data_IF_416744080087
#
_entry.id   IF_416744080087
#
_cell.length_a   1.000
_cell.length_b   1.000
_cell.length_c   1.000
_cell.angle_alpha   90.00
_cell.angle_beta   90.00
_cell.angle_gamma   90.00
#
_symmetry.space_group_name_H-M   'P 1'
#
loop_
_entity.id
_entity.type
_entity.pdbx_description
1 polymer ?
#
# COMPACT_ATOMS: atom_id res chain seq x y z
N UNK A 1 5.84 -11.34 -14.03
CA UNK A 1 4.50 -10.56 -13.40
C UNK A 1 4.79 -9.03 -13.59
N UNK A 2 5.71 -8.40 -13.15
CA UNK A 2 5.77 -6.77 -13.11
C UNK A 2 5.63 -6.51 -14.24
N UNK A 3 5.87 -6.68 -15.20
CA UNK A 3 5.99 -6.54 -16.79
C UNK A 3 4.29 -6.48 -17.17
N UNK A 4 3.59 -7.32 -17.07
CA UNK A 4 2.23 -6.86 -16.85
C UNK A 4 1.40 -6.21 -15.99
N UNK A 5 1.72 -5.87 -15.05
CA UNK A 5 0.93 -4.86 -14.19
C UNK A 5 1.54 -3.43 -14.48
N UNK A 6 2.60 -3.42 -15.40
CA UNK A 6 3.03 -2.16 -15.98
C UNK A 6 1.48 -1.86 -17.17
N UNK A 7 1.49 -2.92 -17.68
CA UNK A 7 0.40 -2.44 -18.75
C UNK A 7 -0.91 -2.00 -18.20
N UNK A 8 -1.28 -1.97 -16.74
CA UNK A 8 -2.17 -1.22 -15.73
C UNK A 8 -3.59 -2.31 -16.34
N UNK A 9 -3.62 -3.27 -16.51
CA UNK A 9 -5.13 -3.99 -17.25
C UNK A 9 -5.89 -4.20 -15.70
N UNK A 10 -4.70 -4.67 -14.22
CA UNK A 10 -5.38 -4.62 -13.48
C UNK A 10 -6.70 -3.53 -12.46
N UNK A 11 -5.56 -2.54 -13.18
CA UNK A 11 -6.17 -0.85 -12.67
C UNK A 11 -7.56 -0.80 -13.41
N UNK A 12 -7.77 -0.58 -14.55
CA UNK A 12 -9.00 -1.18 -15.40
C UNK A 12 -10.27 -1.95 -14.46
N UNK A 13 -9.50 -3.17 -14.25
CA UNK A 13 -10.06 -4.29 -13.61
C UNK A 13 -10.44 -4.00 -12.63
N UNK A 14 -10.62 -3.22 -11.57
CA UNK A 14 -10.13 -2.54 -10.18
C UNK A 14 -9.54 -3.70 -9.31
N UNK A 15 -8.84 -4.49 -9.71
CA UNK A 15 -8.39 -5.18 -9.36
C UNK A 15 -6.69 -4.45 -7.99
N UNK A 16 -7.25 -5.22 -6.70
CA UNK A 16 -5.91 -4.78 -5.52
C UNK A 16 -4.05 -5.38 -6.38
N UNK A 17 -3.37 -5.11 -5.38
CA UNK A 17 -1.97 -5.33 -5.84
C UNK A 17 -1.60 -4.74 -4.03
N UNK A 18 -1.00 -5.97 -3.58
CA UNK A 18 0.05 -6.56 -2.37
C UNK A 18 1.20 -6.48 -2.52
N UNK A 19 2.51 -5.68 -2.48
CA UNK A 19 3.56 -5.97 -2.25
C UNK A 19 4.06 -6.47 -0.72
N UNK A 20 4.59 -7.78 -0.81
CA UNK A 20 4.79 -7.97 0.63
C UNK A 20 6.11 -8.60 0.96
N UNK A 21 6.82 -8.58 2.18
CA UNK A 21 8.80 -8.73 1.80
C UNK A 21 9.30 -7.70 3.26
N UNK A 22 10.81 -8.16 3.20
CA UNK A 22 11.37 -7.55 4.38
C UNK A 22 12.09 -6.33 4.33
N UNK A 23 11.98 -5.21 4.74
CA UNK A 23 13.14 -3.78 4.56
C UNK A 23 14.05 -3.80 3.50
N UNK A 24 13.58 -2.85 2.13
CA UNK A 24 14.69 -2.72 2.06
C UNK A 24 14.41 -3.50 0.61
N UNK A 25 13.94 -4.63 0.43
CA UNK A 25 13.67 -5.54 -1.06
C UNK A 25 12.86 -5.16 -2.09
N UNK A 26 12.59 -3.37 -2.13
CA UNK A 26 11.91 -3.22 -3.19
C UNK A 26 10.82 -2.64 -3.22
N UNK A 27 9.62 -2.94 -2.20
CA UNK A 27 8.34 -2.78 -2.08
C UNK A 27 7.85 -1.58 -2.46
N UNK A 28 8.37 -0.51 -2.01
CA UNK A 28 8.39 0.69 -2.16
C UNK A 28 8.50 1.59 -4.23
N UNK A 29 9.78 1.02 -3.53
CA UNK A 29 10.32 0.93 -5.55
C UNK A 29 9.50 0.65 -6.49
N UNK A 30 8.54 -0.49 -5.84
CA UNK A 30 7.88 -1.03 -7.21
C UNK A 30 6.21 -0.34 -7.01
N UNK A 31 5.95 0.30 -6.09
CA UNK A 31 4.66 0.38 -5.89
C UNK A 31 4.95 2.15 -6.20
N UNK A 32 5.93 3.17 -6.03
CA UNK A 32 6.50 3.99 -6.94
C UNK A 32 6.07 4.08 -8.96
N UNK A 33 7.28 3.25 -9.28
CA UNK A 33 7.30 2.85 -10.33
C UNK A 33 5.64 2.56 -10.83
N UNK A 34 5.15 1.58 -10.45
CA UNK A 34 3.80 1.18 -11.17
C UNK A 34 2.91 2.32 -10.74
N UNK A 35 2.82 2.96 -10.15
CA UNK A 35 1.97 4.43 -9.88
C UNK A 35 2.49 5.65 -10.88
N UNK A 36 3.69 5.51 -11.29
CA UNK A 36 3.86 6.01 -12.32
C UNK A 36 3.93 6.22 -13.70
N UNK A 37 4.11 4.51 -13.93
CA UNK A 37 3.23 4.11 -15.63
C UNK A 37 1.78 4.49 -15.20
N UNK A 38 0.95 4.21 -14.40
CA UNK A 38 -0.42 4.59 -14.61
C UNK A 38 -0.75 5.73 -14.75
N UNK A 39 0.27 6.58 -14.17
CA UNK A 39 0.23 8.25 -13.84
C UNK A 39 0.45 8.25 -15.47
N UNK A 40 1.46 8.09 -16.37
CA UNK A 40 1.71 8.09 -17.85
C UNK A 40 0.74 7.70 -19.07
N UNK A 41 0.38 6.74 -17.92
CA UNK A 41 -0.92 5.78 -18.81
C UNK A 41 -2.71 6.57 -19.18
N UNK A 42 -2.37 7.97 -18.34
CA UNK A 42 -3.28 8.76 -17.99
C UNK A 42 -4.50 8.77 -15.98
N UNK A 43 -4.08 7.50 -15.61
CA UNK A 43 -4.84 6.93 -14.50
C UNK A 43 -4.47 8.86 -13.19
N UNK A 44 -5.55 8.60 -12.40
CA UNK A 44 -5.21 9.57 -11.21
C UNK A 44 -4.76 8.74 -10.14
N UNK A 45 -3.62 8.96 -10.29
CA UNK A 45 -2.72 8.27 -9.06
C UNK A 45 -2.68 9.07 -7.42
N UNK A 46 -2.95 8.20 -6.52
CA UNK A 46 -2.72 9.26 -5.26
C UNK A 46 -1.36 7.99 -4.66
N UNK A 47 -0.21 8.64 -4.02
CA UNK A 47 0.61 7.75 -3.25
C UNK A 47 0.57 8.66 -1.84
N UNK A 48 0.17 7.81 -0.82
CA UNK A 48 0.46 8.17 0.43
C UNK A 48 1.12 7.15 1.76
N UNK A 49 1.60 7.17 2.04
CA UNK A 49 2.14 6.36 3.78
C UNK A 49 0.01 6.12 4.86
N UNK A 50 0.14 5.12 4.62
CA UNK A 50 -0.50 4.33 5.51
C UNK A 50 -0.89 5.49 7.11
N UNK A 51 0.33 5.61 7.55
CA UNK A 51 0.32 6.59 9.17
C UNK A 51 -0.10 8.01 8.55
N UNK A 52 0.25 8.06 7.55
CA UNK A 52 -0.25 9.85 6.75
C UNK A 52 -1.64 10.10 6.51
N UNK A 53 -2.02 8.86 5.99
CA UNK A 53 -3.91 8.71 5.69
C UNK A 53 -4.54 8.45 6.99
N UNK A 54 -4.15 7.83 7.73
CA UNK A 54 -5.06 7.62 8.69
C UNK A 54 -5.00 8.65 9.74
N UNK A 55 -4.12 9.49 10.06
CA UNK A 55 -3.84 11.17 11.07
C UNK A 55 -4.91 11.89 10.39
N UNK A 56 -4.49 12.21 8.79
CA UNK A 56 -5.57 12.89 7.84
C UNK A 56 -6.94 12.45 7.81
N UNK A 57 -7.26 11.02 7.96
CA UNK A 57 -8.69 10.79 8.42
C UNK A 57 -9.48 11.05 9.70
N UNK A 58 -8.28 11.33 10.40
CA UNK A 58 -8.85 11.34 11.73
C UNK A 58 -8.87 12.57 12.18
N UNK A 59 -8.00 13.71 11.73
CA UNK A 59 -8.36 15.05 11.90
C UNK A 59 -9.88 15.63 10.91
N UNK A 60 -9.48 15.31 9.52
CA UNK A 60 -11.14 15.13 9.02
C UNK A 60 -12.58 14.49 9.63
N UNK A 61 -12.28 13.61 10.34
CA UNK A 61 -13.52 13.61 11.53
C UNK A 61 -13.78 14.22 12.21
N UNK A 62 -12.85 14.93 12.88
CA UNK A 62 -12.93 15.69 14.63
C UNK A 62 -13.83 17.14 13.81
N UNK A 63 -12.95 17.44 12.36
CA UNK A 63 -13.16 18.66 11.65
C UNK A 63 -15.34 18.41 10.64
N UNK A 64 -15.59 17.32 11.23
CA UNK A 64 -16.88 16.76 9.88
C UNK A 64 -16.56 16.97 8.72
N UNK A 65 -15.07 16.61 8.12
CA UNK A 65 -14.92 16.55 6.65
C UNK A 65 -14.97 15.08 6.24
N UNK A 66 -14.84 14.14 6.77
CA UNK A 66 -14.59 12.80 7.06
C UNK A 66 -15.10 11.96 5.50
N UNK A 67 -16.45 12.89 5.02
CA UNK A 67 -17.33 12.00 4.26
C UNK A 67 -16.56 12.68 2.49
N UNK A 68 -15.74 13.79 2.83
CA UNK A 68 -14.96 14.48 1.59
C UNK A 68 -13.79 14.11 1.81
N UNK A 69 -12.92 13.85 2.49
CA UNK A 69 -11.85 13.22 2.35
C UNK A 69 -11.97 11.73 1.90
N UNK A 70 -12.74 11.24 2.54
CA UNK A 70 -13.31 9.91 1.99
C UNK A 70 -13.17 9.72 0.40
N UNK A 71 -14.37 10.61 0.40
CA UNK A 71 -14.84 10.87 -1.06
C UNK A 71 -13.39 10.62 -2.36
N UNK A 72 -12.46 11.74 -1.20
CA UNK A 72 -11.72 11.79 -2.26
C UNK A 72 -10.66 11.20 -2.51
N UNK A 73 -10.33 9.98 -1.71
CA UNK A 73 -9.43 9.01 -1.82
C UNK A 73 -9.93 7.52 -2.65
N UNK A 74 -11.84 8.36 -2.95
CA UNK A 74 -12.50 6.69 -3.59
C UNK A 74 -12.50 7.49 -4.97
N UNK A 75 -12.42 8.83 -5.28
CA UNK A 75 -11.82 8.92 -6.69
C UNK A 75 -11.02 8.76 -7.34
N UNK A 76 -9.45 8.51 -7.05
CA UNK A 76 -8.45 8.26 -7.86
C UNK A 76 -8.51 7.04 -8.04
N UNK A 77 -8.00 6.56 -9.58
CA UNK A 77 -8.27 5.55 -10.21
C UNK A 77 -6.92 4.54 -9.23
N UNK A 78 -5.91 4.67 -8.75
CA UNK A 78 -5.20 3.82 -8.15
C UNK A 78 -4.72 5.04 -6.59
N UNK A 79 -4.85 4.24 -6.09
CA UNK A 79 -4.70 4.75 -4.47
C UNK A 79 -3.43 3.53 -3.88
N UNK A 80 -2.30 4.19 -4.06
CA UNK A 80 -1.10 3.56 -3.57
C UNK A 80 -0.60 3.98 -2.12
N UNK A 81 -0.82 2.74 -1.04
CA UNK A 81 -0.77 3.34 0.52
C UNK A 81 0.66 2.32 0.85
N UNK A 82 1.64 3.19 1.14
CA UNK A 82 2.99 2.75 1.51
C UNK A 82 3.27 2.88 2.97
N UNK A 83 3.98 1.52 3.53
CA UNK A 83 4.45 1.35 5.15
C UNK A 83 3.20 0.94 5.80
N UNK A 84 2.43 0.08 4.97
CA UNK A 84 1.08 -0.67 5.98
C UNK A 84 1.99 -1.41 6.71
N UNK A 85 1.82 -1.75 8.24
CA UNK A 85 1.95 -2.90 9.02
C UNK A 85 3.31 -2.06 10.17
N UNK A 86 4.02 -1.29 8.88
CA UNK A 86 5.07 -1.03 10.50
C UNK A 86 4.67 0.29 11.74
N UNK A 87 3.42 0.57 11.58
CA UNK A 87 2.92 1.08 12.83
C UNK A 87 1.83 0.83 13.34
N UNK A 88 1.47 0.51 14.68
CA UNK A 88 0.36 -0.17 15.04
C UNK A 88 -0.42 1.28 14.74
N UNK A 89 -2.21 1.14 14.06
CA UNK A 89 -3.28 1.82 14.25
C UNK A 89 -3.59 1.33 15.07
N UNK A 90 -4.55 3.39 15.63
CA UNK A 90 -4.83 3.02 16.62
C UNK A 90 -6.30 2.16 16.23
N UNK A 91 -7.46 1.77 17.26
CA UNK A 91 -8.55 1.36 16.59
C UNK A 91 -9.48 2.29 15.73
N UNK A 92 -9.79 3.30 15.99
CA UNK A 92 -10.36 4.69 15.44
C UNK A 92 -9.81 4.77 14.16
N UNK A 93 -8.40 4.86 14.04
CA UNK A 93 -7.66 5.11 12.85
C UNK A 93 -7.55 3.33 12.09
N UNK A 94 -7.80 2.77 12.57
CA UNK A 94 -8.37 1.62 11.51
C UNK A 94 -9.56 0.91 11.09
N UNK A 95 -10.18 1.46 11.47
CA UNK A 95 -11.94 1.96 11.19
C UNK A 95 -11.77 2.67 10.20
N UNK A 96 -11.31 3.96 10.15
CA UNK A 96 -11.18 5.28 9.48
C UNK A 96 -10.59 4.63 7.97
N UNK A 97 -9.62 3.41 7.97
CA UNK A 97 -8.55 3.12 6.67
C UNK A 97 -9.97 2.16 6.32
N UNK A 98 -10.19 1.23 7.12
CA UNK A 98 -11.25 0.46 6.50
C UNK A 98 -12.50 1.23 5.07
N UNK A 99 -12.87 2.32 5.94
CA UNK A 99 -14.16 3.10 4.89
C UNK A 99 -13.74 3.16 4.03
N UNK A 100 -12.07 4.09 3.73
CA UNK A 100 -11.17 4.04 2.63
C UNK A 100 -11.44 3.05 1.46
N UNK A 101 -10.74 1.97 2.36
CA UNK A 101 -10.67 0.53 1.57
C UNK A 101 -12.07 -0.06 0.82
N UNK A 102 -12.78 0.05 1.57
CA UNK A 102 -14.69 -0.39 1.47
C UNK A 102 -15.08 0.64 0.11
N UNK A 103 -15.13 1.96 0.46
CA UNK A 103 -15.39 3.04 -0.58
C UNK A 103 -15.01 3.25 -2.49
N UNK A 104 -13.22 2.03 -1.93
CA UNK A 104 -12.88 1.38 -3.26
C UNK A 104 -12.91 0.45 -3.95
N UNK A 105 -13.40 -0.44 -2.92
CA UNK A 105 -13.70 -1.67 -3.33
C UNK A 105 -14.76 -2.25 -4.68
N UNK A 106 -14.25 -2.54 -5.30
CA UNK A 106 -14.90 -3.20 -6.84
C UNK A 106 -14.85 -2.29 -7.90
N UNK A 107 -14.73 -0.32 -7.42
CA UNK A 107 -14.95 0.78 -8.18
C UNK A 107 -13.10 1.07 -8.63
N UNK A 108 -12.40 1.30 -7.55
CA UNK A 108 -11.01 1.34 -8.33
C UNK A 108 -10.06 0.73 -7.52
N UNK A 109 -8.86 0.76 -8.02
CA UNK A 109 -7.57 -0.27 -7.71
C UNK A 109 -7.10 0.33 -6.61
N UNK A 110 -6.53 -0.64 -5.67
CA UNK A 110 -5.55 -0.36 -4.15
C UNK A 110 -4.27 -0.87 -5.00
N UNK A 111 -3.31 -0.04 -4.66
CA UNK A 111 -2.02 -1.18 -4.37
C UNK A 111 -0.99 -0.88 -2.89
N UNK A 112 -0.86 -1.81 -2.43
CA UNK A 112 -0.47 -1.65 -0.89
C UNK A 112 1.00 -2.03 -0.82
N UNK A 113 2.02 -1.58 -0.19
CA UNK A 113 3.40 -2.33 0.16
C UNK A 113 3.31 -2.38 1.75
N UNK A 114 3.64 -3.20 2.43
CA UNK A 114 3.64 -3.88 3.91
C UNK A 114 4.93 -5.03 3.85
N UNK A 115 5.79 -4.32 5.04
CA UNK A 115 7.26 -5.28 6.08
C UNK A 115 6.01 -6.47 6.28
N UNK A 116 5.03 -6.85 6.79
CA UNK A 116 4.51 -7.61 7.22
C UNK A 116 3.44 -8.80 6.57
N UNK A 117 3.42 -9.88 6.54
CA UNK A 117 2.57 -10.64 6.02
C UNK A 117 1.50 -10.57 6.34
N UNK A 118 0.01 -11.04 5.52
CA UNK A 118 -1.28 -10.53 6.42
C UNK A 118 -1.51 -11.12 7.87
N UNK A 119 -0.56 -12.24 7.70
CA UNK A 119 -0.90 -12.84 9.26
C UNK A 119 -0.47 -11.94 10.39
N UNK A 120 0.91 -11.52 10.08
CA UNK A 120 0.95 -10.32 11.28
C UNK A 120 0.35 -8.87 11.18
N UNK A 121 -0.67 -8.59 10.25
CA UNK A 121 -1.27 -7.39 10.01
C UNK A 121 -2.79 -7.61 11.52
N UNK A 122 -2.79 -8.39 12.31
CA UNK A 122 -3.13 -8.40 13.57
C UNK A 122 -2.82 -7.79 14.46
N UNK A 123 -1.20 -6.97 14.46
CA UNK A 123 -0.43 -6.60 14.90
C UNK A 123 -1.02 -4.59 14.57
N UNK A 124 -1.38 -4.51 13.60
CA UNK A 124 -1.14 -3.58 12.81
C UNK A 124 -3.31 -3.21 12.97
N UNK A 125 -3.96 -4.03 13.18
CA UNK A 125 -5.43 -4.09 13.31
C UNK A 125 -5.79 -4.64 14.17
N UNK A 126 -5.67 -4.14 15.46
CA UNK A 126 -6.15 -4.55 16.82
C UNK A 126 -7.71 -5.30 16.84
N UNK A 127 -8.37 -5.19 15.85
CA UNK A 127 -9.53 -5.88 15.86
C UNK A 127 -9.56 -6.79 14.86
N UNK A 128 -9.29 -8.65 15.26
CA UNK A 128 -9.21 -9.48 14.68
C UNK A 128 -10.05 -9.12 13.10
N UNK A 129 -11.46 -9.45 13.12
CA UNK A 129 -12.56 -9.03 12.11
C UNK A 129 -12.20 -8.20 11.34
N UNK A 130 -12.33 -7.02 11.76
CA UNK A 130 -11.55 -5.87 10.84
C UNK A 130 -10.31 -6.45 10.24
N UNK A 131 -9.47 -7.01 10.64
CA UNK A 131 -7.78 -6.74 9.91
C UNK A 131 -8.18 -8.57 8.79
N UNK A 132 -9.55 -9.60 9.63
CA UNK A 132 -9.64 -10.35 8.31
C UNK A 132 -10.89 -9.76 7.40
N UNK A 133 -11.34 -9.19 7.19
CA UNK A 133 -12.52 -8.40 6.12
C UNK A 133 -11.60 -7.21 5.83
N UNK A 134 -10.62 -6.69 5.66
CA UNK A 134 -9.45 -5.85 4.74
C UNK A 134 -8.48 -6.75 4.02
N UNK A 135 -8.09 -7.85 4.50
CA UNK A 135 -7.19 -9.22 4.50
C UNK A 135 -8.09 -10.26 2.91
N UNK A 136 -9.52 -10.47 2.89
CA UNK A 136 -10.20 -10.50 2.05
C UNK A 136 -10.52 -9.84 1.31
N UNK A 137 -10.67 -8.53 1.01
CA UNK A 137 -10.96 -7.76 0.17
C UNK A 137 -9.70 -7.44 -0.73
N UNK A 138 -8.55 -7.52 -0.05
CA UNK A 138 -6.90 -7.09 -0.90
C UNK A 138 -6.61 -8.12 -1.53
N UNK A 139 -7.29 -9.67 -1.07
CA UNK A 139 -6.90 -10.79 -1.90
C UNK A 139 -8.01 -11.10 -2.83
N UNK A 140 -9.03 -10.73 -2.96
CA UNK A 140 -10.17 -11.43 -3.71
C UNK A 140 -9.54 -10.78 -5.15
N UNK A 141 -9.09 -11.55 -5.99
CA UNK A 141 -9.10 -11.20 -7.32
C UNK A 141 -7.57 -10.43 -7.19
N UNK A 142 -7.03 -10.37 -6.36
CA UNK A 142 -5.82 -9.21 -6.30
C UNK A 142 -4.65 -10.49 -6.87
N UNK A 143 -3.38 -9.22 -6.96
CA UNK A 143 -2.59 -9.68 -7.14
C UNK A 143 -1.36 -9.49 -6.01
N UNK A 144 -0.87 -10.73 -5.72
CA UNK A 144 0.30 -10.88 -4.50
C UNK A 144 1.85 -10.68 -4.99
N UNK A 145 2.12 -10.05 -4.43
CA UNK A 145 4.01 -10.01 -4.94
C UNK A 145 4.53 -9.87 -3.54
N UNK A 146 5.31 -10.89 -3.54
CA UNK A 146 6.58 -11.75 -2.47
C UNK A 146 7.90 -10.89 -2.85
N UNK A 147 8.28 -10.08 -2.22
CA UNK A 147 9.31 -9.57 -2.86
C UNK A 147 10.80 -9.96 -1.75
N UNK A 148 10.49 -11.18 -0.89
CA UNK A 148 11.82 -11.16 0.00
C UNK A 148 11.82 -11.34 0.89
N UNK A 149 13.50 -11.38 1.44
CA UNK A 149 14.05 -11.03 2.65
C UNK A 149 15.31 -10.48 2.65
N UNK A 150 15.60 -10.25 1.26
CA UNK A 150 17.10 -9.43 0.60
C UNK A 150 16.77 -8.04 0.55
N UNK A 151 17.74 -7.71 1.33
CA UNK A 151 17.90 -5.82 1.39
C UNK A 151 18.67 -5.73 0.32
N UNK A 152 17.98 -5.29 -0.68
CA UNK A 152 18.99 -4.15 -1.83
C UNK A 152 20.03 -3.28 -1.39
N UNK A 153 19.49 -2.57 -0.10
CA UNK A 153 19.94 -1.25 0.29
C UNK A 153 20.97 -2.38 1.14
N UNK A 154 21.45 -3.33 1.59
CA UNK A 154 22.25 -3.22 2.53
C UNK A 154 23.05 -3.91 1.77
N UNK A 155 22.82 -4.80 0.86
CA UNK A 155 23.87 -5.20 -0.56
C UNK A 155 24.27 -4.26 -0.90
N UNK A 156 23.81 -3.10 -1.30
CA UNK A 156 24.40 -2.09 -2.15
C UNK A 156 25.30 -1.26 -1.33
N UNK A 157 25.52 -1.18 -0.10
CA UNK A 157 26.29 -0.60 0.76
C UNK A 157 27.15 -0.90 1.61
N UNK A 158 26.80 -2.41 1.34
CA UNK A 158 28.10 -3.46 1.83
C UNK A 158 29.22 -3.41 0.20
N UNK A 159 28.52 -3.76 -0.72
CA UNK A 159 29.33 -3.82 -2.30
C UNK A 159 30.38 -2.51 -2.38
N UNK A 160 29.52 -1.12 -1.77
CA UNK A 160 30.37 0.07 -2.07
C UNK A 160 31.72 -0.04 -0.80
N UNK A 161 31.72 -0.58 0.72
CA UNK A 161 32.49 -0.37 1.42
C UNK A 161 33.24 -1.78 0.63
N UNK A 162 33.26 -2.32 0.50
CA UNK A 162 34.58 -3.76 -0.95
C UNK A 162 35.38 -2.86 -1.43
N UNK A 163 34.49 -2.06 -2.25
CA UNK A 163 35.41 -1.54 -3.79
C UNK A 163 35.93 -0.47 -2.43
N UNK A 164 36.27 0.51 -1.75
CA UNK A 164 36.60 1.34 -0.98
C UNK A 164 38.05 0.95 0.06
N UNK A 165 37.50 -0.68 0.22
CA UNK A 165 39.09 -1.36 0.84
C UNK A 165 40.14 -1.96 0.47
N UNK A 166 39.44 -1.89 -1.06
CA UNK A 166 40.14 -2.35 -2.28
C UNK A 166 41.70 -1.15 -3.00
N UNK A 167 40.64 -0.02 -2.81
CA UNK A 167 41.45 1.36 -3.11
C UNK A 167 42.83 1.84 -1.75
#
# INVERSE_FOLDING_TARGET
MIHTLAKCEWIKKSLPLCLIGDSGTGKSHLLIALGTEAAMAGYRVKYVLATKLVNELVEAADEKQLTKTIARYGRVDLLCIDELGYMELDRRGAELLFQVLTEREEKNSVAIASNESFSGWTKTFTDPRLCAAIVDRLTFGGNIIETGTDSYRLATTRARAEQQAVV
#
